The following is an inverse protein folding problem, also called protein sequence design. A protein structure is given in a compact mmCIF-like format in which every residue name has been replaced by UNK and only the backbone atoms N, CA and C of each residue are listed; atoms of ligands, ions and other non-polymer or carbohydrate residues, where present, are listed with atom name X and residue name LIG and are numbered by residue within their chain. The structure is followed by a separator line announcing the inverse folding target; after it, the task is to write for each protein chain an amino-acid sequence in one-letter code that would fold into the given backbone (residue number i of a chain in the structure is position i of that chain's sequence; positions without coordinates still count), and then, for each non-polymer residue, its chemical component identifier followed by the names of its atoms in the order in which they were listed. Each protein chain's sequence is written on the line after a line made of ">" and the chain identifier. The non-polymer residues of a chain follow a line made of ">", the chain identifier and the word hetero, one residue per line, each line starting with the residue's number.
data_IF_056561774188
#
_entry.id   IF_056561774188
#
_cell.length_a   1.000
_cell.length_b   1.000
_cell.length_c   1.000
_cell.angle_alpha   90.00
_cell.angle_beta   90.00
_cell.angle_gamma   90.00
#
_symmetry.space_group_name_H-M   'P 1'
#
loop_
_entity.id
_entity.type
_entity.pdbx_description
1 polymer ?
#
# COMPACT_ATOMS: atom_id res chain seq x y z
N UNK A 1 7.14 69.97 43.81
CA UNK A 1 6.99 68.79 43.39
C UNK A 1 5.01 68.47 43.37
N UNK A 2 5.46 68.32 41.24
CA UNK A 2 3.72 68.44 41.21
C UNK A 2 3.56 66.93 40.77
N UNK A 3 2.58 66.06 41.04
CA UNK A 3 1.90 64.56 40.88
C UNK A 3 1.30 64.95 39.97
N UNK A 4 1.62 64.21 39.02
CA UNK A 4 0.55 64.21 37.53
C UNK A 4 -0.07 63.18 37.50
N UNK A 5 -1.37 63.03 38.10
CA UNK A 5 -2.51 62.24 38.26
C UNK A 5 -2.51 61.63 36.96
N UNK A 6 -2.31 60.86 36.46
CA UNK A 6 -2.65 60.30 35.04
C UNK A 6 -4.04 59.76 35.13
N UNK A 7 -4.96 59.99 34.61
CA UNK A 7 -6.51 59.39 34.73
C UNK A 7 -6.08 58.34 33.61
N UNK A 8 -6.72 57.37 34.03
CA UNK A 8 -6.78 56.37 33.22
C UNK A 8 -8.37 56.07 33.02
N UNK A 9 -8.34 55.56 31.64
CA UNK A 9 -10.13 55.78 30.94
C UNK A 9 -10.61 54.52 31.31
N UNK A 10 -12.12 54.69 32.12
CA UNK A 10 -12.17 53.56 32.50
C UNK A 10 -13.22 52.94 30.97
N UNK A 11 -13.30 51.92 30.71
CA UNK A 11 -13.98 51.10 29.94
C UNK A 11 -15.41 51.48 30.16
N UNK A 12 -16.11 51.41 29.10
CA UNK A 12 -17.84 51.65 29.01
C UNK A 12 -18.02 50.48 28.40
N UNK A 13 -19.65 50.47 29.52
CA UNK A 13 -20.03 48.95 29.28
C UNK A 13 -20.47 48.47 27.84
N UNK A 14 -20.43 49.42 26.87
CA UNK A 14 -20.87 49.01 25.68
C UNK A 14 -19.54 48.45 24.44
N UNK A 15 -18.38 49.28 25.32
CA UNK A 15 -16.57 48.38 24.64
C UNK A 15 -16.71 47.16 25.00
N UNK A 16 -17.14 46.98 26.48
CA UNK A 16 -16.59 45.41 26.92
C UNK A 16 -17.77 44.37 26.10
N UNK A 17 -18.98 44.90 26.05
CA UNK A 17 -19.88 43.98 25.12
C UNK A 17 -19.51 43.30 23.64
N UNK A 18 -19.00 44.80 23.35
CA UNK A 18 -18.36 45.00 21.60
C UNK A 18 -16.98 43.86 21.24
N UNK A 19 -16.28 43.66 22.58
CA UNK A 19 -14.62 43.30 22.63
C UNK A 19 -15.47 41.70 22.74
N UNK A 20 -16.47 41.04 23.59
CA UNK A 20 -17.22 39.93 23.78
C UNK A 20 -17.37 39.26 22.47
N UNK A 21 -18.33 40.18 21.61
CA UNK A 21 -18.83 39.72 20.36
C UNK A 21 -18.14 39.22 19.48
N UNK A 22 -16.51 40.35 19.07
CA UNK A 22 -15.44 40.44 18.70
C UNK A 22 -14.71 38.87 18.76
N UNK A 23 -14.70 39.20 19.92
CA UNK A 23 -13.83 37.83 20.61
C UNK A 23 -14.55 36.37 20.66
N UNK A 24 -15.69 36.41 20.29
CA UNK A 24 -16.07 35.38 19.96
C UNK A 24 -16.88 34.99 18.82
N UNK A 25 -16.64 35.81 17.92
CA UNK A 25 -16.61 36.00 16.24
C UNK A 25 -14.84 35.16 16.20
N UNK A 26 -14.02 35.34 16.31
CA UNK A 26 -13.11 35.27 16.06
C UNK A 26 -12.69 33.78 16.81
N UNK A 27 -12.95 33.03 17.70
CA UNK A 27 -13.39 32.00 18.34
C UNK A 27 -13.72 31.32 17.29
N UNK A 28 -14.80 31.37 16.57
CA UNK A 28 -15.58 30.70 16.13
C UNK A 28 -15.05 30.61 14.74
N UNK A 29 -14.00 31.35 14.56
CA UNK A 29 -13.61 31.29 13.14
C UNK A 29 -12.12 30.21 13.34
N UNK A 30 -11.62 30.72 14.13
CA UNK A 30 -10.20 29.44 14.73
C UNK A 30 -10.48 28.03 15.00
N UNK A 31 -11.96 28.09 15.70
CA UNK A 31 -12.16 26.72 15.76
C UNK A 31 -12.72 25.99 14.70
N UNK A 32 -13.56 26.62 13.28
CA UNK A 32 -13.74 26.09 12.12
C UNK A 32 -12.33 25.72 11.45
N UNK A 33 -11.34 27.12 11.34
CA UNK A 33 -9.97 26.44 10.71
C UNK A 33 -9.32 25.39 11.25
N UNK A 34 -9.39 25.21 12.38
CA UNK A 34 -8.82 24.29 12.97
C UNK A 34 -9.40 22.90 12.68
N UNK A 35 -10.92 22.59 12.41
CA UNK A 35 -11.46 21.19 12.08
C UNK A 35 -11.46 20.99 10.40
N UNK A 36 -11.30 22.37 9.66
CA UNK A 36 -10.84 21.83 8.54
C UNK A 36 -9.54 21.30 8.35
N UNK A 37 -8.62 21.53 8.81
CA UNK A 37 -7.06 21.38 8.96
C UNK A 37 -7.23 20.19 9.44
N UNK A 38 -7.62 19.82 10.18
CA UNK A 38 -7.74 18.16 11.64
C UNK A 38 -8.26 17.03 10.29
N UNK A 39 -9.73 17.66 9.88
CA UNK A 39 -9.94 16.30 8.68
C UNK A 39 -8.91 16.47 7.43
N UNK A 40 -8.35 17.25 6.88
CA UNK A 40 -7.65 17.45 5.72
C UNK A 40 -6.29 16.61 5.94
N UNK A 41 -5.51 17.06 7.17
CA UNK A 41 -4.69 16.31 8.03
C UNK A 41 -4.80 15.02 8.06
N UNK A 42 -5.81 14.29 8.38
CA UNK A 42 -6.23 12.88 8.49
C UNK A 42 -6.29 12.32 7.39
N UNK A 43 -7.09 12.89 6.48
CA UNK A 43 -7.29 12.01 5.01
C UNK A 43 -5.79 12.05 4.11
N UNK A 44 -5.38 13.53 4.36
CA UNK A 44 -3.87 12.83 3.76
C UNK A 44 -2.95 11.78 4.62
N UNK A 45 -2.88 11.72 5.56
CA UNK A 45 -2.58 10.16 6.46
C UNK A 45 -3.02 9.11 6.12
N UNK A 46 -4.26 8.87 5.85
CA UNK A 46 -4.90 7.64 5.40
C UNK A 46 -4.79 6.88 4.28
N UNK A 47 -4.89 8.58 3.36
CA UNK A 47 -4.12 8.11 1.75
C UNK A 47 -2.52 7.58 1.72
N UNK A 48 -1.70 8.36 2.51
CA UNK A 48 -0.49 7.82 2.54
C UNK A 48 0.19 6.60 3.02
N UNK A 49 -0.84 6.15 3.73
CA UNK A 49 -0.64 4.73 4.53
C UNK A 49 -1.31 3.59 3.25
N UNK A 50 -2.10 4.16 2.86
CA UNK A 50 -2.76 3.19 1.48
C UNK A 50 -1.04 3.10 0.32
N UNK A 51 -1.44 4.16 0.17
CA UNK A 51 0.21 4.20 -0.60
C UNK A 51 1.28 3.65 -0.42
N UNK A 52 1.96 3.86 1.12
CA UNK A 52 2.70 3.59 1.33
C UNK A 52 3.09 1.76 1.64
N UNK A 53 1.21 0.94 1.65
CA UNK A 53 1.23 -0.43 1.47
C UNK A 53 1.49 -0.93 0.49
N UNK A 54 1.08 -0.31 -0.20
CA UNK A 54 1.52 -0.93 -2.15
C UNK A 54 2.22 -0.43 -2.43
N UNK A 55 3.43 0.77 -2.39
CA UNK A 55 4.51 0.87 -2.84
C UNK A 55 5.79 -0.25 -2.21
N UNK A 56 5.68 -0.82 -0.84
CA UNK A 56 6.40 -1.65 0.04
C UNK A 56 5.59 -3.02 -0.71
N UNK A 57 4.68 -3.53 -0.82
CA UNK A 57 4.27 -4.93 -1.84
C UNK A 57 4.79 -4.93 -3.31
N UNK A 58 4.92 -3.34 -4.11
CA UNK A 58 5.48 -3.58 -4.91
C UNK A 58 6.98 -3.99 -4.93
N UNK A 59 7.58 -3.23 -4.17
CA UNK A 59 9.55 -3.30 -3.82
C UNK A 59 9.05 -4.77 -3.11
N UNK A 60 9.18 -5.37 -2.83
CA UNK A 60 8.98 -6.87 -2.07
C UNK A 60 8.81 -7.81 -3.02
N UNK A 61 7.63 -7.94 -3.65
CA UNK A 61 7.75 -8.61 -5.19
C UNK A 61 8.45 -8.49 -6.17
N UNK A 62 8.71 -6.82 -6.50
CA UNK A 62 10.12 -7.24 -7.65
C UNK A 62 11.29 -7.67 -7.09
N UNK A 63 12.11 -7.74 -5.71
CA UNK A 63 12.47 -8.17 -5.14
C UNK A 63 12.70 -9.62 -5.37
N UNK A 64 11.53 -10.34 -5.01
CA UNK A 64 10.98 -11.63 -4.73
C UNK A 64 11.44 -12.55 -6.31
N UNK A 65 10.50 -12.04 -7.43
CA UNK A 65 10.96 -11.84 -8.79
C UNK A 65 12.08 -12.20 -8.88
N UNK A 66 13.24 -11.60 -8.42
CA UNK A 66 14.51 -10.85 -8.85
C UNK A 66 15.46 -12.12 -8.68
N UNK A 67 14.97 -12.55 -7.35
CA UNK A 67 16.21 -13.44 -6.23
C UNK A 67 15.18 -14.72 -6.64
N UNK A 68 14.00 -14.97 -6.85
CA UNK A 68 13.97 -16.67 -7.14
C UNK A 68 14.37 -17.24 -8.10
N UNK A 69 14.41 -18.64 -8.19
CA UNK A 69 15.44 -19.28 -9.30
C UNK A 69 14.16 -20.22 -9.82
N UNK A 70 12.83 -20.16 -9.92
CA UNK A 70 12.06 -20.82 -10.16
C UNK A 70 10.96 -19.98 -9.29
N UNK A 71 9.25 -19.63 -9.99
CA UNK A 71 8.33 -19.15 -9.72
C UNK A 71 6.96 -20.09 -10.46
N UNK A 72 6.06 -20.86 -9.05
CA UNK A 72 5.23 -21.57 -10.09
C UNK A 72 3.89 -21.12 -9.20
N UNK A 73 2.82 -21.46 -9.77
CA UNK A 73 1.42 -21.03 -9.48
C UNK A 73 0.73 -22.68 -9.14
N UNK A 74 0.16 -22.46 -7.35
CA UNK A 74 -0.48 -23.20 -7.26
C UNK A 74 -1.75 -23.23 -6.74
N UNK A 75 -3.12 -22.78 -7.54
CA UNK A 75 -4.24 -22.03 -7.61
C UNK A 75 -4.25 -20.51 -7.42
N UNK A 76 -4.43 -20.54 -5.92
CA UNK A 76 -4.22 -18.63 -5.70
C UNK A 76 -2.51 -18.36 -4.98
N UNK A 77 -1.86 -19.43 -4.95
CA UNK A 77 -0.58 -19.26 -4.61
C UNK A 77 0.19 -19.09 -4.98
N UNK A 78 1.08 -17.75 -5.57
CA UNK A 78 2.51 -17.95 -6.43
C UNK A 78 3.68 -18.00 -5.30
N UNK A 79 4.50 -19.05 -5.94
CA UNK A 79 5.58 -19.82 -5.33
C UNK A 79 6.23 -19.66 -5.29
N UNK A 80 7.56 -18.91 -4.62
CA UNK A 80 8.64 -18.53 -5.15
C UNK A 80 9.83 -19.16 -4.96
N UNK A 81 10.29 -19.84 -5.32
CA UNK A 81 11.39 -20.83 -5.05
C UNK A 81 12.73 -20.38 -5.58
N UNK A 82 13.58 -19.84 -3.73
CA UNK A 82 14.84 -18.88 -3.73
C UNK A 82 15.91 -20.56 -3.49
N UNK A 83 17.40 -20.00 -3.50
CA UNK A 83 18.38 -20.89 -3.11
C UNK A 83 18.08 -21.17 -1.61
N UNK A 84 17.92 -20.24 -0.54
CA UNK A 84 17.95 -20.70 0.91
C UNK A 84 16.51 -20.88 1.60
N UNK A 85 15.34 -20.72 0.83
CA UNK A 85 13.91 -19.78 0.93
C UNK A 85 12.82 -20.09 0.02
N UNK A 86 11.60 -20.47 0.74
CA UNK A 86 10.57 -20.18 -0.05
C UNK A 86 9.86 -19.01 0.08
N UNK A 87 8.85 -18.43 -0.53
CA UNK A 87 8.11 -17.01 -0.67
C UNK A 87 7.23 -17.30 -1.21
N UNK A 88 5.73 -17.23 -0.55
CA UNK A 88 4.54 -17.61 -0.88
C UNK A 88 3.88 -16.51 -0.84
N UNK A 89 3.07 -16.31 -1.91
CA UNK A 89 2.07 -15.06 -2.23
C UNK A 89 0.82 -15.50 -2.40
N UNK A 90 0.04 -15.50 -1.39
CA UNK A 90 -1.88 -15.26 -1.20
C UNK A 90 -2.62 -14.18 -1.97
N UNK A 91 -3.20 -14.39 -3.25
CA UNK A 91 -3.83 -13.52 -3.84
C UNK A 91 -5.43 -13.11 -3.20
N UNK A 92 -5.79 -12.81 -2.72
CA UNK A 92 -7.19 -12.49 -1.86
C UNK A 92 -7.71 -10.89 -2.47
N UNK A 93 -9.14 -10.96 -2.75
CA UNK A 93 -9.22 -9.56 -3.33
C UNK A 93 -8.99 -8.27 -2.76
N UNK A 94 -9.05 -8.40 -1.08
CA UNK A 94 -8.59 -7.18 -0.43
C UNK A 94 -7.91 -7.24 0.23
N UNK A 95 -6.56 -8.55 0.25
CA UNK A 95 -6.08 -8.92 0.47
C UNK A 95 -4.87 -9.64 0.05
N UNK A 96 -3.60 -8.85 0.29
CA UNK A 96 -1.76 -10.31 -0.04
C UNK A 96 -1.23 -10.43 0.74
N UNK A 97 -1.39 -11.81 1.47
CA UNK A 97 -0.14 -12.34 2.12
C UNK A 97 0.58 -12.94 1.30
N UNK A 98 2.01 -12.66 2.28
CA UNK A 98 2.90 -13.26 1.98
C UNK A 98 3.61 -14.04 3.03
N UNK A 99 4.12 -15.15 3.22
CA UNK A 99 4.89 -15.85 3.66
C UNK A 99 6.22 -16.40 3.59
N UNK A 100 7.27 -15.72 4.31
CA UNK A 100 8.54 -16.00 4.14
C UNK A 100 9.38 -16.05 5.69
N UNK A 101 8.55 -17.17 5.94
CA UNK A 101 9.01 -17.64 7.80
C UNK A 101 8.22 -17.18 8.34
N UNK A 102 7.84 -15.78 8.00
CA UNK A 102 6.91 -14.64 8.69
C UNK A 102 5.89 -14.57 8.04
N UNK A 103 4.79 -14.34 8.19
CA UNK A 103 2.97 -13.96 7.31
C UNK A 103 3.11 -12.32 7.70
N UNK A 104 3.55 -11.50 6.10
CA UNK A 104 3.05 -10.64 6.56
C UNK A 104 1.48 -10.34 5.64
N UNK A 105 0.79 -9.33 5.94
CA UNK A 105 -0.75 -8.94 5.37
C UNK A 105 -0.61 -7.84 4.65
N UNK A 106 -1.40 -7.75 3.74
CA UNK A 106 -0.77 -6.56 2.69
C UNK A 106 -2.46 -6.25 3.01
N UNK A 107 -3.09 -4.98 3.08
CA UNK A 107 -4.32 -4.70 2.97
C UNK A 107 -4.48 -4.00 1.74
N UNK A 108 -4.70 -4.36 0.63
CA UNK A 108 -4.93 -3.87 -0.74
C UNK A 108 -5.86 -4.70 -1.52
N UNK A 109 -6.95 -3.85 -2.44
CA UNK A 109 -7.17 -4.41 -2.70
C UNK A 109 -7.02 -4.66 -4.56
N UNK A 110 -7.00 -5.76 -5.44
CA UNK A 110 -6.14 -6.30 -6.33
C UNK A 110 -7.63 -7.48 -7.07
N UNK A 111 -7.06 -7.17 -8.36
CA UNK A 111 -7.62 -8.01 -9.45
C UNK A 111 -7.01 -9.38 -8.98
N UNK A 112 -7.57 -10.86 -9.98
CA UNK A 112 -6.76 -11.96 -9.96
C UNK A 112 -5.61 -11.82 -10.27
N UNK A 113 -4.01 -12.09 -10.09
CA UNK A 113 -3.38 -12.69 -11.17
C UNK A 113 -3.24 -13.21 -12.26
N UNK A 114 -2.91 -12.96 -13.27
CA UNK A 114 -2.56 -13.02 -14.88
C UNK A 114 -1.39 -13.19 -14.80
N UNK A 115 -0.87 -15.13 -14.79
CA UNK A 115 -0.01 -15.10 -15.29
C UNK A 115 0.58 -15.60 -16.61
N UNK A 116 1.51 -15.80 -17.14
CA UNK A 116 2.17 -16.42 -17.87
C UNK A 116 3.13 -17.19 -18.20
N UNK A 117 3.80 -17.77 -19.27
CA UNK A 117 5.27 -18.42 -19.42
C UNK A 117 5.31 -18.50 -21.12
N UNK A 118 6.67 -17.97 -21.09
CA UNK A 118 6.98 -17.76 -22.38
C UNK A 118 5.81 -17.02 -23.61
N UNK A 119 5.36 -16.42 -23.43
CA UNK A 119 4.20 -15.54 -23.97
C UNK A 119 2.78 -16.34 -24.11
N UNK A 120 3.15 -17.45 -23.51
CA UNK A 120 1.61 -18.45 -23.93
C UNK A 120 0.75 -18.11 -22.96
N UNK A 121 -0.21 -17.46 -22.52
CA UNK A 121 -1.21 -17.32 -21.56
C UNK A 121 -1.96 -18.70 -21.12
N UNK A 122 -1.62 -18.97 -20.18
CA UNK A 122 -2.27 -20.35 -19.46
C UNK A 122 -3.94 -19.81 -18.97
N UNK A 123 -4.90 -19.65 -20.25
CA UNK A 123 -5.94 -19.45 -19.61
C UNK A 123 -5.78 -20.79 -19.05
N UNK A 124 -6.54 -20.74 -17.76
CA UNK A 124 -7.07 -22.12 -16.74
C UNK A 124 -7.30 -23.43 -16.95
N UNK A 125 -7.04 -23.41 -18.24
CA UNK A 125 -7.49 -24.85 -18.94
C UNK A 125 -6.74 -26.23 -19.24
N UNK A 126 -5.02 -25.79 -19.38
CA UNK A 126 -4.22 -26.99 -19.37
C UNK A 126 -3.32 -27.23 -18.47
N UNK A 127 -4.06 -29.02 -18.45
CA UNK A 127 -2.84 -29.92 -17.46
C UNK A 127 -1.80 -30.18 -18.28
N UNK A 128 -1.12 -28.81 -18.03
CA UNK A 128 0.26 -29.56 -18.44
C UNK A 128 0.99 -29.31 -16.94
N UNK A 129 1.96 -29.97 -16.82
CA UNK A 129 2.88 -30.38 -15.43
C UNK A 129 3.84 -29.15 -15.39
N UNK A 130 3.76 -28.30 -15.92
CA UNK A 130 4.81 -27.06 -15.30
C UNK A 130 3.77 -25.60 -15.24
N UNK A 131 3.46 -25.63 -13.88
CA UNK A 131 3.02 -24.18 -13.36
C UNK A 131 3.65 -23.12 -13.22
N UNK A 132 4.89 -23.04 -14.08
CA UNK A 132 6.24 -22.15 -14.06
C UNK A 132 5.69 -21.02 -14.43
N UNK A 133 6.21 -19.76 -13.73
CA UNK A 133 5.50 -18.28 -14.33
C UNK A 133 6.97 -17.62 -14.40
N UNK A 134 6.83 -16.89 -15.91
CA UNK A 134 7.81 -16.01 -16.27
C UNK A 134 7.04 -14.56 -16.00
N UNK A 135 5.77 -14.29 -16.39
CA UNK A 135 5.47 -12.97 -16.31
C UNK A 135 4.03 -12.68 -15.34
N UNK A 136 3.95 -11.97 -14.54
CA UNK A 136 2.64 -11.94 -13.29
C UNK A 136 1.93 -10.51 -14.12
N UNK A 137 0.76 -10.20 -13.95
CA UNK A 137 0.49 -8.94 -14.14
C UNK A 137 -0.56 -9.08 -13.24
N UNK A 138 -0.86 -7.79 -12.56
CA UNK A 138 -1.05 -7.65 -11.30
C UNK A 138 -2.08 -6.06 -10.99
N UNK A 139 -3.46 -6.07 -11.30
CA UNK A 139 -3.93 -4.89 -11.14
C UNK A 139 -4.54 -4.34 -9.62
N UNK A 140 -3.71 -3.17 -9.06
CA UNK A 140 -3.91 -3.11 -7.89
C UNK A 140 -4.72 -1.71 -7.51
N UNK A 141 -5.94 -1.81 -6.69
CA UNK A 141 -7.21 -0.34 -6.93
C UNK A 141 -6.71 0.41 -5.34
N UNK A 142 -6.13 1.59 -5.63
CA UNK A 142 -5.93 2.36 -4.81
C UNK A 142 -6.80 3.59 -5.01
N UNK A 143 -7.64 3.65 -3.73
CA UNK A 143 -8.60 4.51 -3.75
C UNK A 143 -10.03 3.79 -5.10
N UNK A 144 -9.61 5.03 -6.18
CA UNK A 144 -10.75 4.60 -7.14
C UNK A 144 -9.81 4.50 -8.28
N UNK A 145 -8.63 4.41 -8.09
CA UNK A 145 -7.72 4.11 -9.58
C UNK A 145 -7.39 2.98 -9.91
N UNK A 146 -7.26 2.72 -10.80
CA UNK A 146 -6.88 0.72 -11.34
C UNK A 146 -4.98 1.38 -11.23
N UNK A 147 -4.48 0.75 -11.04
CA UNK A 147 -3.00 0.81 -11.06
C UNK A 147 -2.13 -0.61 -11.67
N UNK A 148 -2.01 -0.34 -12.82
CA UNK A 148 -1.43 -2.19 -13.15
C UNK A 148 0.15 -2.08 -12.93
N UNK A 149 0.50 -3.02 -12.12
CA UNK A 149 1.96 -4.00 -12.26
C UNK A 149 1.78 -5.02 -12.88
N UNK A 150 3.16 -4.79 -13.60
CA UNK A 150 3.70 -5.96 -14.76
C UNK A 150 4.96 -6.17 -13.99
N UNK A 151 5.36 -7.74 -13.90
CA UNK A 151 6.75 -8.24 -13.59
C UNK A 151 6.88 -9.53 -14.46
N UNK A 152 8.08 -9.25 -14.73
CA UNK A 152 8.50 -10.28 -15.72
C UNK A 152 9.94 -10.55 -15.29
N UNK A 153 10.28 -11.97 -15.63
CA UNK A 153 11.30 -12.75 -15.16
C UNK A 153 12.37 -13.18 -15.83
N UNK A 154 13.57 -13.23 -16.67
CA UNK A 154 14.26 -14.16 -17.64
C UNK A 154 15.00 -15.65 -16.68
N UNK A 155 14.39 -16.59 -17.20
CA UNK A 155 15.01 -17.53 -16.32
C UNK A 155 16.49 -17.91 -17.79
N UNK A 156 16.87 -18.28 -16.70
CA UNK A 156 18.93 -19.58 -16.97
C UNK A 156 18.11 -20.40 -17.80
N UNK A 157 18.88 -20.87 -19.00
CA UNK A 157 18.75 -22.31 -19.25
C UNK A 157 18.70 -23.31 -17.85
N UNK A 158 19.80 -22.90 -17.11
CA UNK A 158 20.27 -23.82 -16.30
C UNK A 158 19.12 -24.26 -15.55
N UNK A 159 18.28 -23.33 -14.82
CA UNK A 159 17.65 -22.83 -13.71
C UNK A 159 15.83 -23.46 -14.76
N UNK A 160 15.63 -24.06 -15.79
CA UNK A 160 15.07 -24.80 -16.35
C UNK A 160 15.06 -26.22 -16.20
N UNK A 161 16.18 -26.24 -16.51
CA UNK A 161 17.18 -27.93 -16.72
C UNK A 161 17.08 -28.51 -15.46
N UNK A 162 17.01 -28.24 -13.88
CA UNK A 162 17.22 -28.97 -12.84
C UNK A 162 16.30 -29.67 -12.71
N UNK A 163 16.31 -30.99 -12.74
CA UNK A 163 14.72 -32.31 -12.30
C UNK A 163 15.04 -31.43 -10.96
N UNK A 164 13.88 -31.70 -10.36
CA UNK A 164 13.09 -31.33 -9.20
C UNK A 164 13.77 -32.77 -8.52
N UNK A 165 14.24 -31.96 -7.42
CA UNK A 165 14.88 -33.76 -6.28
C UNK A 165 13.71 -34.60 -5.47
N UNK A 166 12.98 -33.94 -6.11
CA UNK A 166 11.59 -34.93 -5.05
C UNK A 166 11.29 -36.21 -6.00
N UNK A 167 12.24 -36.96 -6.90
CA UNK A 167 11.94 -37.92 -7.46
C UNK A 167 12.44 -39.17 -6.75
N UNK A 168 12.97 -39.02 -5.18
CA UNK A 168 13.71 -40.15 -5.00
C UNK A 168 13.08 -40.51 -3.38
N UNK A 169 11.96 -41.18 -2.97
CA UNK A 169 11.54 -41.75 -2.00
C UNK A 169 10.37 -42.30 -2.24
#
# INVERSE_FOLDING_TARGET
>A
MQTRHIKLPAFTIMETILVMVVTAILIGFSYSAYLLISRSYQSFNTKNKHMMTVLQLDKLLKKDFIQARLITLEDRHLIFHGDSMVTDYEFQPDYILRTRGLTDTFYVQSTAPVTAFEELRSDSTQTGSDNTVDDLQLTVFLQKQKIPYHYHKLYSSENLFQPSTDAIH
#
